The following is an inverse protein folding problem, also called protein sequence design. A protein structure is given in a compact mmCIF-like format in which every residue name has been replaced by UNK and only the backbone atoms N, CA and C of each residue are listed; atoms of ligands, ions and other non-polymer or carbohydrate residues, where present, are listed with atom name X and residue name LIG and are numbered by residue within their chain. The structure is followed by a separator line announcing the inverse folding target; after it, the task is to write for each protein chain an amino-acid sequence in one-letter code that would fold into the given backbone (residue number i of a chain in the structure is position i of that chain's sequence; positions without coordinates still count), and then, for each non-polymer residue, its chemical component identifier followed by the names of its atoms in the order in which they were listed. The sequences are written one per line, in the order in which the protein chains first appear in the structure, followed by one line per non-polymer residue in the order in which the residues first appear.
data_IF_476203700563
#
_entry.id   IF_476203700563
#
_cell.length_a   1.000
_cell.length_b   1.000
_cell.length_c   1.000
_cell.angle_alpha   90.00
_cell.angle_beta   90.00
_cell.angle_gamma   90.00
#
_symmetry.space_group_name_H-M   'P 1'
#
loop_
_entity.id
_entity.type
_entity.pdbx_description
1 polymer ?
#
# COMPACT_ATOMS: atom_id res chain seq x y z
N UNK A 1 -14.34 10.85 1.87
CA UNK A 1 -14.25 9.95 3.19
C UNK A 1 -13.37 8.51 2.68
N UNK A 2 -12.70 7.73 3.89
CA UNK A 2 -12.28 6.74 3.23
C UNK A 2 -13.53 5.42 3.08
N UNK A 3 -13.08 4.33 1.88
CA UNK A 3 -13.95 3.76 1.51
C UNK A 3 -13.21 2.35 0.96
N UNK A 4 -13.93 1.26 1.09
CA UNK A 4 -13.55 -0.08 0.61
C UNK A 4 -14.32 -0.55 -0.69
N UNK A 5 -13.37 -1.45 -1.26
CA UNK A 5 -14.02 -2.15 -2.40
C UNK A 5 -13.64 -3.86 -2.03
N UNK A 6 -14.44 -4.30 -2.70
CA UNK A 6 -13.69 -5.81 -2.99
C UNK A 6 -12.65 -6.14 -4.54
N UNK A 7 -13.28 -5.27 -5.51
CA UNK A 7 -12.79 -5.03 -6.50
C UNK A 7 -12.90 -3.56 -7.06
N UNK A 8 -12.13 -3.13 -8.27
CA UNK A 8 -12.19 -2.50 -8.94
C UNK A 8 -13.47 -2.35 -9.73
N UNK A 9 -14.08 -1.23 -9.24
CA UNK A 9 -15.83 -1.07 -10.09
C UNK A 9 -15.30 -0.27 -11.32
N UNK A 10 -16.52 0.01 -12.43
CA UNK A 10 -16.19 0.33 -13.73
C UNK A 10 -15.87 1.59 -13.55
N UNK A 11 -16.53 3.05 -12.57
CA UNK A 11 -15.71 3.81 -12.66
C UNK A 11 -14.86 4.22 -11.82
N UNK A 12 -14.12 3.13 -10.94
CA UNK A 12 -12.50 3.36 -10.53
C UNK A 12 -11.78 2.79 -11.18
N UNK A 13 -12.27 2.25 -11.87
CA UNK A 13 -11.30 1.69 -13.07
C UNK A 13 -11.28 2.84 -14.46
N UNK A 14 -12.44 3.61 -14.95
CA UNK A 14 -11.99 5.27 -15.32
C UNK A 14 -11.09 6.01 -14.69
N UNK A 15 -11.66 6.06 -13.57
CA UNK A 15 -11.02 7.10 -12.79
C UNK A 15 -9.52 6.88 -12.86
N UNK A 16 -9.36 5.73 -12.30
CA UNK A 16 -7.32 5.32 -12.48
C UNK A 16 -6.56 5.50 -13.61
N UNK A 17 -7.63 5.22 -15.13
CA UNK A 17 -6.37 5.00 -15.91
C UNK A 17 -6.23 6.56 -16.30
N UNK A 18 -7.24 7.26 -15.60
CA UNK A 18 -6.47 8.84 -16.11
C UNK A 18 -5.53 9.72 -15.67
N UNK A 19 -5.03 8.71 -14.18
CA UNK A 19 -3.97 9.78 -13.89
C UNK A 19 -2.67 9.38 -14.75
N UNK A 20 -1.88 10.64 -14.58
CA UNK A 20 -0.96 11.00 -14.88
C UNK A 20 0.10 9.63 -15.18
N UNK A 21 0.33 9.47 -13.12
CA UNK A 21 1.22 8.71 -12.92
C UNK A 21 0.81 8.03 -11.97
N UNK A 22 1.32 7.21 -11.47
CA UNK A 22 0.79 5.97 -10.49
C UNK A 22 2.29 5.69 -9.84
N UNK A 23 1.81 5.29 -8.50
CA UNK A 23 3.13 4.67 -7.90
C UNK A 23 3.17 3.47 -7.41
N UNK A 24 4.02 2.21 -7.41
CA UNK A 24 4.27 0.81 -6.82
C UNK A 24 4.99 0.83 -5.61
N UNK A 25 4.59 0.36 -4.32
CA UNK A 25 5.24 0.28 -3.30
C UNK A 25 5.38 -1.44 -3.16
N UNK A 26 6.73 -1.90 -2.58
CA UNK A 26 7.22 -3.30 -2.04
C UNK A 26 7.90 -3.35 -1.28
N UNK A 27 7.80 -4.31 -0.48
CA UNK A 27 9.08 -4.49 0.69
C UNK A 27 9.28 -6.36 0.71
N UNK A 28 10.48 -5.79 1.07
CA UNK A 28 10.85 -7.38 1.28
C UNK A 28 10.13 -8.53 2.50
N UNK A 29 10.42 -9.33 2.59
CA UNK A 29 10.25 -10.13 3.85
C UNK A 29 11.35 -9.94 5.02
N UNK A 30 12.67 -10.14 4.43
CA UNK A 30 13.82 -9.47 5.40
C UNK A 30 14.46 -8.56 4.67
N UNK A 31 15.02 -7.89 5.35
CA UNK A 31 15.65 -6.43 4.80
C UNK A 31 15.36 -5.21 5.23
N UNK A 32 15.96 -4.02 5.08
CA UNK A 32 15.52 -2.66 5.38
C UNK A 32 15.10 -2.04 4.83
N UNK A 33 15.34 -2.00 3.63
CA UNK A 33 14.83 -1.15 2.16
C UNK A 33 13.38 -1.84 2.21
N UNK A 34 12.52 -0.67 2.11
CA UNK A 34 10.96 -0.56 1.44
C UNK A 34 10.93 0.14 0.16
N UNK A 35 10.58 -0.19 -0.64
CA UNK A 35 10.97 0.06 -2.49
C UNK A 35 9.39 1.26 -2.73
N UNK A 36 9.45 2.09 -3.37
CA UNK A 36 8.27 3.38 -3.35
C UNK A 36 9.03 3.92 -5.02
N UNK A 37 8.21 3.68 -5.81
CA UNK A 37 8.96 4.09 -7.30
C UNK A 37 7.72 4.66 -8.17
N UNK A 38 7.72 5.86 -8.56
CA UNK A 38 6.59 6.46 -9.44
C UNK A 38 6.53 5.75 -10.80
N UNK A 39 5.53 5.52 -11.67
CA UNK A 39 5.64 4.95 -12.86
C UNK A 39 4.68 6.26 -13.62
N UNK A 40 5.02 6.36 -14.86
CA UNK A 40 4.82 7.31 -15.73
C UNK A 40 3.39 6.52 -16.82
N UNK A 41 3.46 7.27 -17.80
CA UNK A 41 2.10 7.03 -18.90
C UNK A 41 1.42 5.45 -19.08
N UNK A 42 0.48 5.86 -17.50
CA UNK A 42 -0.32 4.76 -17.45
C UNK A 42 -1.60 4.07 -18.47
N UNK A 43 -1.53 4.99 -19.78
CA UNK A 43 -2.17 4.74 -20.70
C UNK A 43 -1.73 3.87 -21.61
N UNK A 44 -0.12 3.37 -21.84
CA UNK A 44 0.54 2.60 -22.37
C UNK A 44 1.44 1.63 -21.42
N UNK A 45 1.30 1.49 -20.31
CA UNK A 45 2.09 0.85 -19.45
C UNK A 45 1.45 -0.09 -18.21
N UNK A 46 0.19 0.33 -17.96
CA UNK A 46 -1.07 -0.55 -16.70
C UNK A 46 -2.50 -0.68 -17.19
N UNK A 47 -3.14 -1.78 -17.41
CA UNK A 47 -4.46 -2.51 -18.23
C UNK A 47 -5.28 -3.26 -17.09
N UNK A 48 -6.43 -3.32 -16.66
CA UNK A 48 -7.59 -3.59 -15.97
C UNK A 48 -7.85 -4.85 -16.40
N UNK A 49 -7.24 -5.81 -16.37
CA UNK A 49 -7.40 -7.30 -17.23
C UNK A 49 -9.04 -7.68 -16.99
N UNK A 50 -9.07 -7.65 -15.24
CA UNK A 50 -10.50 -7.90 -15.16
C UNK A 50 -11.00 -6.87 -13.45
N UNK A 51 -11.92 -7.47 -12.62
CA UNK A 51 -12.17 -6.29 -11.43
C UNK A 51 -11.01 -6.54 -10.42
N UNK A 52 -10.53 -7.44 -10.42
CA UNK A 52 -9.89 -7.89 -9.36
C UNK A 52 -7.73 -8.84 -10.01
N UNK A 53 -7.94 -8.47 -11.12
CA UNK A 53 -6.39 -7.96 -11.95
C UNK A 53 -6.27 -6.99 -12.88
N UNK A 54 -4.76 -6.57 -12.02
CA UNK A 54 -4.20 -5.45 -13.06
C UNK A 54 -2.84 -6.11 -13.41
N UNK A 55 -2.45 -5.49 -14.51
CA UNK A 55 -0.87 -5.72 -14.91
C UNK A 55 -0.44 -4.61 -15.46
N UNK A 56 1.23 -4.45 -15.28
CA UNK A 56 1.92 -3.38 -15.57
C UNK A 56 3.15 -3.78 -16.12
N UNK A 57 3.43 -2.86 -17.32
CA UNK A 57 4.68 -3.31 -18.19
C UNK A 57 5.56 -2.63 -17.18
N UNK A 58 6.90 -3.51 -16.84
CA UNK A 58 7.93 -2.76 -16.45
C UNK A 58 9.33 -2.79 -17.33
N UNK A 59 9.25 -1.56 -17.76
CA UNK A 59 10.52 -1.45 -18.62
C UNK A 59 11.70 -1.33 -18.12
N UNK A 60 12.22 -1.22 -18.80
CA UNK A 60 14.33 -1.18 -18.39
C UNK A 60 14.23 0.15 -17.77
N UNK A 61 15.06 -0.43 -16.20
CA UNK A 61 15.60 1.04 -15.89
C UNK A 61 16.19 0.41 -15.01
N UNK A 62 17.28 1.31 -13.86
CA UNK A 62 18.07 1.15 -12.84
C UNK A 62 17.26 0.59 -11.58
N UNK A 63 18.09 -0.79 -10.94
CA UNK A 63 17.28 -1.40 -10.01
C UNK A 63 16.60 -2.56 -10.37
N UNK A 64 15.99 -2.95 -9.68
CA UNK A 64 15.10 -4.00 -9.29
C UNK A 64 14.22 -4.79 -8.27
N UNK A 65 14.34 -4.01 -7.23
CA UNK A 65 13.43 -3.91 -6.19
C UNK A 65 11.99 -4.39 -5.96
N UNK A 66 11.47 -4.29 -6.65
CA UNK A 66 9.67 -4.54 -6.98
C UNK A 66 9.76 -6.13 -7.67
N UNK A 67 10.34 -6.31 -8.86
CA UNK A 67 10.88 -8.47 -9.35
C UNK A 67 11.44 -8.91 -8.34
N UNK A 68 12.03 -8.57 -6.95
CA UNK A 68 12.51 -8.94 -6.37
C UNK A 68 11.73 -9.33 -4.94
N UNK A 69 11.16 -8.24 -4.62
CA UNK A 69 9.93 -8.46 -2.98
C UNK A 69 8.50 -9.56 -4.31
N UNK A 70 8.16 -9.42 -5.35
CA UNK A 70 7.19 -10.04 -5.67
C UNK A 70 7.61 -11.49 -5.56
N UNK A 71 8.99 -11.63 -6.03
CA UNK A 71 9.54 -12.91 -6.05
C UNK A 71 9.69 -13.74 -4.75
N UNK A 72 9.94 -12.60 -3.47
CA UNK A 72 9.92 -13.12 -2.18
C UNK A 72 8.52 -13.31 -1.96
N UNK A 73 7.85 -12.55 -1.81
CA UNK A 73 6.44 -12.91 -1.28
C UNK A 73 4.96 -12.19 -1.58
N UNK A 74 5.41 -11.53 -3.11
CA UNK A 74 4.71 -11.35 -3.66
C UNK A 74 3.54 -10.05 -3.37
N UNK A 75 4.42 -9.46 -2.54
CA UNK A 75 2.95 -8.13 -1.89
C UNK A 75 3.64 -6.70 -2.84
N UNK A 76 2.41 -6.24 -3.42
CA UNK A 76 2.65 -5.26 -3.73
C UNK A 76 1.30 -4.38 -3.47
N UNK A 77 1.51 -3.11 -3.46
CA UNK A 77 0.50 -1.88 -3.49
C UNK A 77 0.78 -1.07 -4.69
N UNK A 78 -0.70 -0.75 -5.35
CA UNK A 78 -0.42 0.78 -6.47
C UNK A 78 -1.26 1.73 -5.83
N UNK A 79 -0.45 2.54 -6.03
CA UNK A 79 -1.61 4.01 -5.62
C UNK A 79 -1.51 5.02 -6.51
N UNK A 80 -2.91 5.74 -6.72
CA UNK A 80 -2.99 6.38 -7.63
C UNK A 80 -3.75 8.31 -6.86
N UNK A 81 -3.23 9.21 -7.69
CA UNK A 81 -3.45 10.40 -7.27
C UNK A 81 -4.10 11.27 -7.54
N UNK A 82 -5.24 11.82 -7.14
CA UNK A 82 -5.55 13.02 -8.00
C UNK A 82 -4.37 14.75 -8.52
N UNK A 83 -4.44 14.91 -9.18
CA UNK A 83 -3.85 15.93 -9.07
C UNK A 83 -4.37 17.56 -9.87
N UNK A 84 -5.68 16.82 -10.11
CA UNK A 84 -6.76 17.70 -10.41
C UNK A 84 -7.99 18.65 -9.31
N UNK A 85 -8.79 19.25 -9.71
CA UNK A 85 -9.54 19.92 -8.79
C UNK A 85 -10.48 18.95 -7.70
N UNK A 86 -10.88 17.88 -8.09
CA UNK A 86 -11.52 16.98 -7.30
C UNK A 86 -10.39 15.80 -6.59
N UNK A 87 -9.97 16.07 -5.55
CA UNK A 87 -8.71 15.15 -4.42
C UNK A 87 -9.37 13.57 -4.38
N UNK A 88 -8.69 12.90 -4.48
CA UNK A 88 -8.56 11.71 -4.59
C UNK A 88 -7.33 10.53 -4.57
N UNK A 89 -7.27 9.87 -3.42
CA UNK A 89 -6.14 8.92 -3.32
C UNK A 89 -7.23 7.63 -3.72
N UNK A 90 -6.44 6.77 -5.06
CA UNK A 90 -6.69 5.56 -4.45
C UNK A 90 -5.33 4.59 -4.31
N UNK A 91 -5.58 3.23 -3.95
CA UNK A 91 -4.75 2.58 -3.53
C UNK A 91 -5.69 0.95 -3.91
N UNK A 92 -4.42 0.26 -4.73
CA UNK A 92 -5.02 -1.13 -4.95
C UNK A 92 -3.82 -2.24 -4.06
N UNK A 93 -4.75 -2.85 -3.17
CA UNK A 93 -3.75 -3.92 -2.22
C UNK A 93 -3.73 -5.06 -3.17
N UNK A 94 -2.45 -5.56 -3.78
CA UNK A 94 -2.36 -6.76 -4.22
C UNK A 94 -1.37 -8.00 -3.86
N UNK A 95 -1.18 -8.92 -4.67
CA UNK A 95 -0.11 -10.34 -4.67
C UNK A 95 0.03 -10.07 -6.30
N UNK A 96 1.12 -10.80 -6.53
CA UNK A 96 1.35 -10.72 -7.77
C UNK A 96 3.09 -11.43 -8.39
N UNK A 97 2.79 -11.66 -9.52
CA UNK A 97 3.92 -12.39 -9.99
C UNK A 97 4.94 -11.54 -11.13
N UNK A 98 5.88 -12.27 -11.61
CA UNK A 98 6.62 -11.53 -12.50
C UNK A 98 6.64 -12.56 -14.22
N UNK A 99 6.33 -11.92 -15.04
CA UNK A 99 6.46 -12.56 -16.10
C UNK A 99 7.53 -12.35 -17.33
N UNK A 100 8.64 -12.54 -17.20
CA UNK A 100 9.74 -11.90 -18.09
C UNK A 100 9.55 -11.79 -19.84
N UNK A 101 9.97 -11.48 -20.22
CA UNK A 101 10.16 -10.87 -21.91
C UNK A 101 10.36 -12.38 -22.11
N UNK A 102 11.15 -13.20 -22.39
CA UNK A 102 11.29 -14.55 -22.57
C UNK A 102 10.32 -15.53 -22.14
N UNK A 103 9.54 -15.21 -21.15
CA UNK A 103 8.81 -16.36 -21.05
C UNK A 103 7.77 -16.65 -21.86
N UNK A 104 6.96 -18.02 -22.06
CA UNK A 104 5.70 -18.07 -23.12
C UNK A 104 4.44 -16.83 -22.75
N UNK A 105 4.04 -16.65 -21.50
CA UNK A 105 3.00 -15.92 -21.25
C UNK A 105 2.91 -14.49 -21.90
N UNK A 106 4.10 -14.02 -22.36
CA UNK A 106 4.53 -12.91 -22.08
C UNK A 106 3.55 -11.94 -22.94
N UNK A 107 3.98 -12.24 -24.63
CA UNK A 107 3.02 -11.66 -25.41
C UNK A 107 1.81 -11.92 -25.48
N UNK A 108 0.94 -13.20 -24.52
CA UNK A 108 -0.07 -13.23 -24.77
C UNK A 108 -0.59 -12.26 -23.86
N UNK A 109 -0.06 -11.56 -22.75
CA UNK A 109 -0.64 -10.65 -21.76
C UNK A 109 -0.38 -9.22 -22.59
N UNK A 110 0.73 -9.01 -23.17
CA UNK A 110 1.04 -7.83 -23.78
C UNK A 110 -0.75 -7.50 -24.77
N UNK A 111 -1.06 -8.52 -25.10
CA UNK A 111 -2.51 -8.72 -26.19
C UNK A 111 -3.50 -8.50 -25.16
N UNK A 112 -3.19 -9.13 -24.40
CA UNK A 112 -4.61 -8.96 -22.96
C UNK A 112 -4.87 -7.51 -22.59
N UNK A 113 -3.53 -6.79 -22.30
CA UNK A 113 -3.20 -5.53 -21.90
C UNK A 113 -3.56 -4.52 -23.17
N UNK A 114 -3.61 -5.15 -24.08
CA UNK A 114 -4.05 -4.01 -25.45
C UNK A 114 -2.36 -3.01 -26.16
N UNK A 115 -1.24 -3.75 -25.13
CA UNK A 115 -0.09 -3.00 -25.38
C UNK A 115 0.61 -3.81 -26.89
N UNK A 116 0.14 -4.49 -27.48
CA UNK A 116 1.13 -5.36 -28.65
C UNK A 116 1.58 -4.47 -29.50
N UNK A 117 0.64 -3.42 -29.82
CA UNK A 117 1.62 -2.17 -31.16
C UNK A 117 2.13 -1.04 -30.48
N UNK A 118 1.88 -1.08 -28.95
CA UNK A 118 2.29 0.21 -28.46
C UNK A 118 3.28 -0.45 -27.04
N UNK A 119 3.94 -1.35 -27.34
CA UNK A 119 5.22 -1.78 -26.51
C UNK A 119 6.09 -0.88 -26.14
N UNK A 120 6.47 -0.90 -25.31
CA UNK A 120 7.85 0.06 -24.89
C UNK A 120 8.62 -0.56 -24.98
N UNK A 121 9.61 -0.32 -26.06
CA UNK A 121 10.89 -0.82 -26.40
C UNK A 121 11.66 -0.59 -25.51
N UNK A 122 12.42 -1.65 -24.82
CA UNK A 122 13.09 -2.27 -23.41
C UNK A 122 12.10 -2.78 -22.05
N UNK A 123 10.97 -3.53 -22.83
CA UNK A 123 10.04 -3.55 -21.42
C UNK A 123 10.58 -5.29 -21.02
N UNK A 124 11.16 -5.27 -20.20
CA UNK A 124 12.09 -6.74 -19.76
C UNK A 124 10.96 -7.73 -18.90
N UNK A 125 9.72 -7.35 -18.30
CA UNK A 125 8.93 -7.92 -17.74
C UNK A 125 7.07 -7.09 -18.01
N UNK A 126 6.06 -8.25 -17.88
CA UNK A 126 5.40 -7.86 -16.98
C UNK A 126 4.87 -7.75 -15.62
N UNK A 127 4.23 -7.25 -14.94
CA UNK A 127 3.69 -7.54 -13.43
C UNK A 127 2.88 -7.66 -13.43
N UNK A 128 1.97 -9.03 -13.03
CA UNK A 128 0.72 -9.02 -13.01
C UNK A 128 0.36 -9.46 -11.33
N UNK A 129 -0.24 -8.72 -10.97
CA UNK A 129 -1.20 -8.42 -9.85
C UNK A 129 -2.56 -8.60 -9.71
N UNK A 130 -2.73 -9.69 -8.74
CA UNK A 130 -4.62 -9.81 -7.82
C UNK A 130 -4.53 -9.24 -7.19
N UNK A 131 -5.65 -8.14 -7.49
CA UNK A 131 -6.20 -7.30 -6.04
C UNK A 131 -7.12 -7.69 -5.26
N UNK A 132 -7.03 -8.03 -3.99
CA UNK A 132 -7.77 -8.43 -3.03
C UNK A 132 -8.40 -7.52 -2.22
N UNK A 133 -8.28 -5.80 -2.28
CA UNK A 133 -8.75 -5.02 -1.63
C UNK A 133 -8.53 -3.42 -2.89
N UNK A 134 -9.75 -2.46 -2.52
CA UNK A 134 -9.12 -1.81 -2.87
C UNK A 134 -9.81 -0.07 -2.00
N UNK A 135 -9.03 0.94 -1.97
CA UNK A 135 -9.30 1.58 -0.83
C UNK A 135 -9.59 3.23 -1.57
N UNK A 136 -10.05 3.85 -1.43
CA UNK A 136 -10.21 4.82 -1.46
C UNK A 136 -10.05 6.33 -0.25
N UNK A 137 -9.30 7.31 -0.64
CA UNK A 137 -9.38 8.17 0.35
C UNK A 137 -9.33 9.58 0.00
N UNK A 138 -9.82 11.01 0.76
CA UNK A 138 -9.97 11.69 0.30
C UNK A 138 -8.78 12.52 -0.11
N UNK A 139 -7.50 12.90 -0.01
CA UNK A 139 -6.41 13.48 -1.05
C UNK A 139 -6.47 14.66 -0.65
N UNK A 140 -6.73 15.07 0.38
CA UNK A 140 -6.84 16.99 0.73
C UNK A 140 -5.76 17.88 1.29
N UNK A 141 -4.37 17.09 1.00
CA UNK A 141 -3.66 17.54 1.35
C UNK A 141 -2.55 17.44 0.10
N UNK A 142 -3.45 16.84 -1.00
CA UNK A 142 -2.14 16.22 -2.14
C UNK A 142 -2.13 17.46 -3.03
N UNK A 143 -1.27 17.89 -3.53
CA UNK A 143 -1.75 19.32 -3.90
C UNK A 143 -2.31 18.98 -5.50
N UNK A 144 -2.71 20.40 -6.17
CA UNK A 144 -3.00 20.00 -7.61
C UNK A 144 -2.24 20.71 -8.55
N UNK A 145 -2.27 20.30 -9.63
CA UNK A 145 -1.19 21.18 -10.72
C UNK A 145 -2.36 22.55 -10.98
N UNK A 146 -1.28 23.42 -11.28
CA UNK A 146 -2.02 24.85 -11.33
C UNK A 146 -0.44 25.44 -12.37
N UNK A 147 -1.37 26.42 -13.34
CA UNK A 147 -0.27 27.34 -13.86
C UNK A 147 -0.17 28.79 -12.91
N UNK A 148 1.21 29.19 -12.85
CA UNK A 148 1.11 30.64 -12.63
C UNK A 148 1.51 31.39 -13.13
N UNK A 149 2.07 32.87 -13.62
CA UNK A 149 3.04 33.40 -14.28
C UNK A 149 4.68 33.72 -14.15
N UNK A 150 5.20 32.94 -14.77
CA UNK A 150 6.65 33.23 -14.69
C UNK A 150 7.23 35.14 -14.31
N UNK A 151 7.58 35.48 -13.53
CA UNK A 151 7.86 37.15 -13.01
C UNK A 151 8.81 37.33 -14.33
N UNK A 152 9.44 36.81 -14.93
CA UNK A 152 10.89 37.46 -16.10
C UNK A 152 10.63 37.23 -17.20
N UNK A 153 9.87 36.07 -17.46
CA UNK A 153 9.26 35.85 -18.63
C UNK A 153 7.75 36.34 -19.46
N UNK A 154 6.86 36.32 -18.57
CA UNK A 154 5.48 36.37 -18.42
C UNK A 154 4.66 35.07 -18.98
N UNK A 155 5.48 33.99 -18.90
CA UNK A 155 4.76 32.60 -19.60
C UNK A 155 4.35 32.07 -18.57
N UNK A 156 3.37 31.36 -18.96
CA UNK A 156 3.05 30.02 -18.21
C UNK A 156 3.59 28.94 -17.63
N UNK A 157 3.99 28.97 -16.37
CA UNK A 157 4.68 28.01 -15.53
C UNK A 157 3.78 26.90 -14.80
N UNK A 158 4.12 25.73 -15.04
CA UNK A 158 3.25 24.90 -14.14
C UNK A 158 3.77 24.96 -12.44
N UNK A 159 3.17 24.56 -11.76
CA UNK A 159 3.69 24.16 -10.18
C UNK A 159 2.47 23.67 -9.32
N UNK A 160 3.12 22.95 -8.67
CA UNK A 160 2.02 22.43 -7.34
C UNK A 160 1.60 23.13 -6.34
N UNK A 161 0.13 23.46 -6.50
CA UNK A 161 -0.68 24.37 -5.38
C UNK A 161 -1.40 23.49 -4.61
N UNK A 162 -0.67 24.26 -3.20
CA UNK A 162 -1.45 24.04 -2.07
C UNK A 162 -3.10 23.64 -2.04
N UNK A 163 -3.86 22.60 -1.57
CA UNK A 163 -5.39 23.19 -0.76
C UNK A 163 -5.66 23.16 0.32
N UNK A 164 -6.52 23.95 0.47
CA UNK A 164 -6.77 24.65 1.74
C UNK A 164 -8.01 23.54 2.46
N UNK A 165 -8.50 22.29 1.47
CA UNK A 165 -9.17 21.75 2.06
C UNK A 165 -8.78 20.88 3.06
N UNK A 166 -7.92 20.54 3.52
CA UNK A 166 -7.23 19.58 4.99
C UNK A 166 -8.09 20.75 6.02
N UNK A 167 -7.55 22.05 6.10
CA UNK A 167 -7.50 22.68 7.13
C UNK A 167 -9.01 23.26 7.25
N UNK A 168 -9.85 23.26 6.43
CA UNK A 168 -11.08 23.90 6.41
C UNK A 168 -12.41 22.00 6.78
N UNK A 169 -11.81 21.12 7.00
CA UNK A 169 -12.05 19.86 7.24
C UNK A 169 -12.10 19.65 8.53
N UNK A 170 -10.35 20.25 8.94
CA UNK A 170 -9.68 19.93 10.76
C UNK A 170 -10.94 21.01 11.49
N UNK A 171 -10.83 22.12 10.76
CA UNK A 171 -11.96 23.28 11.55
C UNK A 171 -13.43 22.89 11.90
N UNK A 172 -13.70 22.21 10.43
CA UNK A 172 -15.27 21.74 10.90
C UNK A 172 -14.97 20.55 12.09
N UNK A 173 -14.15 19.65 11.95
CA UNK A 173 -14.35 18.43 13.06
C UNK A 173 -14.47 18.81 14.39
N UNK A 174 -12.88 19.77 14.79
CA UNK A 174 -13.25 20.65 15.78
C UNK A 174 -14.21 21.38 16.19
N UNK A 175 -15.04 22.20 15.31
CA UNK A 175 -16.23 23.03 15.52
C UNK A 175 -17.29 22.19 15.94
N UNK A 176 -17.64 20.90 15.24
CA UNK A 176 -18.79 19.62 15.95
C UNK A 176 -18.51 19.22 17.03
N UNK A 177 -16.92 19.07 17.82
CA UNK A 177 -16.23 18.56 18.37
C UNK A 177 -16.30 17.01 18.26
N UNK A 178 -16.02 16.52 17.00
CA UNK A 178 -16.03 15.37 16.45
C UNK A 178 -14.37 14.57 16.53
N UNK A 179 -13.17 15.59 16.64
CA UNK A 179 -12.37 15.37 15.83
C UNK A 179 -11.66 14.12 17.04
N UNK A 180 -11.47 13.69 18.40
CA UNK A 180 -11.36 13.20 19.11
C UNK A 180 -11.91 12.00 18.34
N UNK A 181 -13.13 11.73 18.53
CA UNK A 181 -14.08 10.65 18.08
C UNK A 181 -13.66 10.20 17.04
N UNK A 182 -13.46 10.95 16.12
CA UNK A 182 -12.72 10.38 14.62
C UNK A 182 -11.59 9.78 14.95
N UNK A 183 -10.47 10.18 15.58
CA UNK A 183 -8.94 9.35 16.04
C UNK A 183 -9.19 7.89 16.63
N UNK A 184 -10.05 8.38 17.64
CA UNK A 184 -10.40 6.60 18.11
C UNK A 184 -11.10 6.14 16.84
N UNK A 185 -12.25 6.14 16.27
CA UNK A 185 -12.64 5.12 14.88
C UNK A 185 -11.17 4.82 13.74
N UNK A 186 -10.69 5.84 13.80
CA UNK A 186 -9.75 6.28 12.60
C UNK A 186 -8.53 5.71 12.62
N UNK A 187 -8.10 5.75 13.89
CA UNK A 187 -6.46 5.66 13.61
C UNK A 187 -5.95 5.52 15.39
N UNK A 188 -6.76 4.81 15.87
CA UNK A 188 -6.54 3.64 17.13
C UNK A 188 -6.16 2.03 16.67
N UNK A 189 -6.18 1.76 15.27
CA UNK A 189 -5.56 0.75 14.45
C UNK A 189 -5.05 1.08 13.09
N UNK A 190 -4.24 -0.03 12.69
CA UNK A 190 -3.84 -0.10 11.42
C UNK A 190 -4.51 -0.73 10.72
N UNK A 191 -4.91 -0.76 8.96
CA UNK A 191 -5.93 -2.21 8.40
C UNK A 191 -5.88 -3.42 8.50
N UNK A 192 -4.07 -3.62 9.02
CA UNK A 192 -3.70 -5.12 9.60
C UNK A 192 -3.78 -5.58 11.18
N UNK A 193 -4.92 -4.65 11.51
CA UNK A 193 -4.33 -4.32 13.12
C UNK A 193 -3.55 -4.19 14.04
N UNK A 194 -2.43 -3.09 13.76
CA UNK A 194 -1.35 -3.13 14.50
C UNK A 194 -1.37 -1.53 14.91
N UNK A 195 -0.35 -1.64 16.49
CA UNK A 195 -0.99 -0.34 16.95
C UNK A 195 -1.15 1.17 16.47
N UNK A 196 -2.02 1.79 16.71
CA UNK A 196 -2.00 3.42 16.01
C UNK A 196 -1.96 4.26 16.36
N UNK A 197 -2.46 5.28 16.99
CA UNK A 197 -2.42 6.39 17.79
C UNK A 197 -2.46 5.87 19.31
N UNK A 198 -1.40 6.09 20.01
CA UNK A 198 -1.61 5.62 21.17
C UNK A 198 -2.46 6.49 22.49
N UNK A 199 -2.78 7.55 21.65
CA UNK A 199 -3.57 8.40 22.61
C UNK A 199 -4.88 8.44 22.36
N UNK A 200 -5.29 7.82 20.54
CA UNK A 200 -6.64 7.19 20.55
C UNK A 200 -6.78 5.55 21.10
N UNK A 201 -5.95 5.15 21.16
CA UNK A 201 -5.96 3.68 21.75
C UNK A 201 -6.22 3.28 23.58
N UNK A 202 -5.53 4.51 23.98
CA UNK A 202 -5.97 5.04 25.63
C UNK A 202 -6.88 5.50 25.72
N UNK A 203 -7.20 6.64 25.02
CA UNK A 203 -8.67 7.01 25.21
C UNK A 203 -10.09 6.06 24.84
N UNK A 204 -9.62 4.84 23.81
CA UNK A 204 -10.60 3.47 23.63
C UNK A 204 -10.40 3.17 25.09
N UNK A 205 -9.66 2.98 25.91
CA UNK A 205 -9.45 2.36 27.37
C UNK A 205 -10.42 2.92 28.53
N UNK A 206 -11.08 4.06 28.02
CA UNK A 206 -12.27 4.48 29.01
C UNK A 206 -11.53 4.69 30.33
N UNK A 207 -10.45 4.96 30.65
CA UNK A 207 -9.97 5.28 31.97
C UNK A 207 -9.91 3.77 32.82
N UNK A 208 -10.09 2.45 32.22
CA UNK A 208 -9.66 1.14 32.71
C UNK A 208 -8.25 1.26 32.66
N UNK A 209 -7.16 0.97 33.59
CA UNK A 209 -5.99 1.17 34.27
C UNK A 209 -5.54 -0.15 33.58
N UNK A 210 -5.75 -1.36 33.62
CA UNK A 210 -4.89 -2.57 32.84
C UNK A 210 -5.06 -2.09 31.38
N UNK A 211 -6.30 -1.94 31.26
CA UNK A 211 -6.12 -1.77 29.26
C UNK A 211 -5.59 -0.64 29.08
N UNK A 212 -5.11 0.61 29.88
CA UNK A 212 -4.03 1.59 29.78
C UNK A 212 -2.70 1.16 29.46
N UNK A 213 -2.75 0.43 30.43
CA UNK A 213 -1.33 -0.14 30.42
C UNK A 213 -1.09 -1.50 29.34
N UNK A 214 -1.78 -2.36 29.41
CA UNK A 214 -1.90 -2.76 27.70
C UNK A 214 -1.94 -2.06 26.45
N UNK A 215 -1.99 -1.11 26.13
CA UNK A 215 -1.74 -0.32 25.27
C UNK A 215 0.17 -0.20 25.11
N UNK A 216 0.97 0.25 25.96
CA UNK A 216 2.48 0.02 26.01
C UNK A 216 2.84 -0.93 25.86
N UNK A 217 2.70 -2.48 26.24
CA UNK A 217 2.53 -3.70 25.97
C UNK A 217 2.25 -3.97 24.57
N UNK A 218 0.85 -3.77 23.90
CA UNK A 218 0.84 -4.18 22.23
C UNK A 218 2.17 -3.94 21.83
N UNK A 219 1.94 -2.18 22.08
CA UNK A 219 2.91 -1.60 20.86
C UNK A 219 4.32 -2.54 20.91
N UNK A 220 4.69 -2.67 22.31
CA UNK A 220 5.96 -3.08 22.74
C UNK A 220 6.61 -4.66 21.98
N UNK A 221 5.09 -5.43 22.10
CA UNK A 221 5.20 -6.31 21.64
C UNK A 221 5.00 -6.57 19.94
N UNK A 222 4.61 -5.69 19.56
CA UNK A 222 4.49 -5.51 17.96
C UNK A 222 5.57 -5.05 17.54
N UNK A 223 6.18 -4.50 18.06
CA UNK A 223 8.25 -3.57 17.79
C UNK A 223 8.85 -5.62 17.86
N UNK A 224 8.67 -6.21 19.12
CA UNK A 224 9.52 -7.08 19.04
C UNK A 224 9.05 -8.23 18.80
N UNK A 225 7.67 -8.39 17.88
CA UNK A 225 7.22 -9.78 17.31
C UNK A 225 8.05 -10.49 16.68
N UNK A 226 8.84 -10.66 16.11
CA UNK A 226 9.60 -11.48 15.59
C UNK A 226 10.50 -12.70 16.32
N UNK A 227 10.74 -11.32 17.44
CA UNK A 227 11.80 -12.22 18.69
C UNK A 227 11.03 -12.96 19.65
N UNK A 228 10.30 -12.04 19.79
CA UNK A 228 9.04 -13.05 20.80
C UNK A 228 8.59 -14.52 20.04
N UNK A 229 8.11 -14.80 18.89
CA UNK A 229 8.00 -15.66 18.19
C UNK A 229 9.13 -16.67 17.44
N UNK A 230 10.55 -16.14 17.75
CA UNK A 230 11.81 -17.21 17.65
C UNK A 230 11.98 -17.33 19.02
N UNK A 231 11.71 -16.80 20.12
CA UNK A 231 11.63 -17.34 21.30
C UNK A 231 10.84 -18.27 21.96
N UNK A 232 9.31 -18.07 21.25
CA UNK A 232 8.07 -18.75 21.30
C UNK A 232 8.70 -20.43 20.89
N UNK A 233 8.85 -20.31 19.67
CA UNK A 233 9.70 -21.79 18.74
C UNK A 233 10.15 -22.09 19.59
N UNK A 234 11.53 -21.54 19.68
CA UNK A 234 12.90 -22.66 20.79
C UNK A 234 12.37 -22.74 21.78
N UNK A 235 11.59 -22.38 22.49
CA UNK A 235 10.98 -23.02 24.00
C UNK A 235 10.60 -24.49 23.64
N UNK A 236 9.21 -23.97 23.22
CA UNK A 236 8.57 -25.30 22.54
C UNK A 236 9.28 -26.43 21.51
N UNK A 237 10.28 -26.13 21.00
CA UNK A 237 11.25 -26.91 20.42
C UNK A 237 11.96 -27.79 21.38
N UNK A 238 12.45 -26.81 22.37
CA UNK A 238 13.04 -27.60 23.46
C UNK A 238 12.53 -28.24 24.29
N UNK A 239 10.91 -27.98 25.20
CA UNK A 239 10.13 -28.25 26.11
C UNK A 239 9.78 -30.26 25.18
N UNK A 240 9.41 -29.97 23.85
CA UNK A 240 8.97 -30.66 23.31
C UNK A 240 9.86 -32.32 23.31
N UNK A 241 11.39 -31.81 22.86
CA UNK A 241 12.44 -32.70 22.54
C UNK A 241 12.73 -33.49 24.02
N UNK A 242 12.41 -32.57 25.62
CA UNK A 242 12.95 -32.64 26.75
C UNK A 242 11.53 -33.87 26.89
N UNK A 243 10.41 -33.74 26.67
CA UNK A 243 9.43 -34.51 26.86
C UNK A 243 9.93 -36.14 26.26
N UNK A 244 9.91 -36.23 25.30
CA UNK A 244 10.18 -37.41 24.17
C UNK A 244 11.53 -37.48 24.17
N UNK A 245 12.39 -37.27 24.97
CA UNK A 245 13.77 -37.91 25.71
C UNK A 245 12.94 -38.55 26.97
N UNK A 246 12.47 -37.73 27.73
CA UNK A 246 11.51 -38.51 28.89
C UNK A 246 11.02 -39.67 28.77
N UNK A 247 9.93 -39.79 27.41
CA UNK A 247 8.94 -40.56 27.36
C UNK A 247 9.83 -41.70 26.71
N UNK A 248 11.04 -41.68 25.79
CA UNK A 248 12.10 -42.51 25.38
C UNK A 248 12.18 -43.35 26.80
N UNK A 249 12.89 -42.56 27.63
CA UNK A 249 13.57 -43.16 28.71
C UNK A 249 12.89 -44.02 29.58
N UNK A 250 11.72 -44.19 29.92
CA UNK A 250 10.40 -44.59 30.32
C UNK A 250 10.07 -45.92 29.77
N UNK A 251 10.15 -45.94 27.88
CA UNK A 251 10.19 -47.54 27.29
C UNK A 251 10.50 -48.86 27.47
N UNK A 252 12.13 -48.46 28.48
CA UNK A 252 13.23 -49.15 28.22
C UNK A 252 13.11 -49.79 29.95
#
# INVERSE_FOLDING_TARGET
MVAFFDSITPDLHAWLLRQPVFFVASAPSAGAHINLSPKGLPAASLAVLHPNKVAYLDATGSGNESVSHLRENGRMTLMFCSFDAAPRIMRLFCRGSVVEYNEPPFHSLLAQMQLADRYVEGARAVIVLDVFKVQTSCGYGVPRLALTTDPATKAPKPFLQDRDTMDHWALKKIAKNELHAWHLEWNSESLDGLPGLRVAMREAAAGNLLRTMWVDVRIWACRNRRAIEMLGVMLVSVLTTVAVMRAGFLSV
#
